data_IF_385856447425
#
_entry.id   IF_385856447425
#
_cell.length_a   1.000
_cell.length_b   1.000
_cell.length_c   1.000
_cell.angle_alpha   90.00
_cell.angle_beta   90.00
_cell.angle_gamma   90.00
#
_symmetry.space_group_name_H-M   'P 1'
#
loop_
_entity.id
_entity.type
_entity.pdbx_description
1 polymer ?
#
# COMPACT_ATOMS: atom_id res chain seq x y z
N UNK A 1 -26.25 0.55 11.14
CA UNK A 1 -25.02 0.55 10.55
C UNK A 1 -23.61 0.87 10.61
N UNK A 2 -22.95 -0.32 10.81
CA UNK A 2 -21.13 0.26 11.36
C UNK A 2 -20.50 1.21 9.64
N UNK A 3 -20.64 2.22 9.79
CA UNK A 3 -19.40 2.35 8.47
C UNK A 3 -18.65 1.71 8.28
N UNK A 4 -18.39 1.34 7.03
CA UNK A 4 -17.28 0.88 6.80
C UNK A 4 -16.03 1.16 6.91
N UNK A 5 -15.07 0.10 7.34
CA UNK A 5 -13.86 0.90 8.02
C UNK A 5 -12.72 1.53 6.93
N UNK A 6 -12.82 2.62 7.26
CA UNK A 6 -11.55 3.52 6.34
C UNK A 6 -10.71 2.71 5.64
N UNK A 7 -9.95 2.39 6.31
CA UNK A 7 -8.84 1.29 6.04
C UNK A 7 -9.13 0.80 4.53
N UNK A 8 -10.44 0.02 4.19
CA UNK A 8 -11.01 -1.05 3.60
C UNK A 8 -11.48 -0.05 2.32
N UNK A 9 -11.96 1.26 2.58
CA UNK A 9 -12.48 2.44 0.75
C UNK A 9 -11.56 2.81 0.91
N UNK A 10 -10.14 2.50 0.99
CA UNK A 10 -8.83 3.13 0.36
C UNK A 10 -8.63 2.15 -0.45
N UNK A 11 -8.34 1.00 0.37
CA UNK A 11 -8.08 -0.21 -0.40
C UNK A 11 -8.70 -0.13 -1.63
N UNK A 12 -10.17 -0.42 -1.97
CA UNK A 12 -11.11 -0.67 -2.94
C UNK A 12 -10.96 0.59 -3.95
N UNK A 13 -11.01 2.36 -3.14
CA UNK A 13 -10.43 2.99 -4.17
C UNK A 13 -8.93 2.83 -4.94
N UNK A 14 -8.07 2.62 -4.17
CA UNK A 14 -6.67 1.75 -4.92
C UNK A 14 -6.95 0.83 -6.14
N UNK A 15 -7.46 -0.22 -5.92
CA UNK A 15 -7.91 -1.30 -6.54
C UNK A 15 -8.59 -0.89 -7.87
N UNK A 16 -9.71 0.13 -7.52
CA UNK A 16 -10.69 0.52 -8.92
C UNK A 16 -9.98 1.88 -9.48
N UNK A 17 -9.02 2.67 -8.99
CA UNK A 17 -7.70 3.18 -9.96
C UNK A 17 -6.88 2.52 -10.55
N UNK A 18 -6.45 1.45 -10.21
CA UNK A 18 -5.70 0.37 -10.53
C UNK A 18 -6.13 -0.32 -11.60
N UNK A 19 -7.80 -0.96 -11.31
CA UNK A 19 -8.52 -1.31 -12.81
C UNK A 19 -8.52 -0.45 -14.04
N UNK A 20 -9.03 1.01 -13.90
CA UNK A 20 -9.72 1.72 -14.55
C UNK A 20 -8.20 2.10 -15.59
N UNK A 21 -7.78 2.09 -15.15
CA UNK A 21 -5.80 2.74 -15.47
C UNK A 21 -5.42 1.08 -16.12
N UNK A 22 -5.77 0.02 -16.11
CA UNK A 22 -5.57 -1.18 -16.87
C UNK A 22 -6.71 -1.04 -18.02
N UNK A 23 -7.60 -0.69 -17.91
CA UNK A 23 -8.84 -0.71 -19.22
C UNK A 23 -8.54 -0.09 -19.91
N UNK A 24 -8.11 1.15 -19.50
CA UNK A 24 -7.36 2.41 -20.39
C UNK A 24 -6.03 1.77 -21.35
N UNK A 25 -5.23 1.17 -20.61
CA UNK A 25 -4.15 0.45 -21.27
C UNK A 25 -4.57 -0.62 -22.75
N UNK A 26 -5.44 -1.21 -21.80
CA UNK A 26 -5.59 -1.97 -22.85
C UNK A 26 -6.76 -1.56 -24.32
N UNK A 27 -7.09 -0.79 -23.41
CA UNK A 27 -8.08 0.11 -24.74
C UNK A 27 -6.82 0.32 -26.10
N UNK A 28 -6.03 1.24 -25.31
CA UNK A 28 -4.86 1.50 -26.10
C UNK A 28 -4.01 0.79 -27.16
N UNK A 29 -4.04 -1.05 -26.51
CA UNK A 29 -3.41 -1.51 -26.99
C UNK A 29 -4.40 -2.42 -28.10
N UNK A 30 -5.68 -2.17 -27.90
CA UNK A 30 -6.86 -2.79 -28.71
C UNK A 30 -6.89 -1.77 -30.38
N UNK A 31 -6.91 -0.25 -29.97
CA UNK A 31 -6.95 0.76 -30.90
C UNK A 31 -5.10 0.56 -31.80
N UNK A 32 -4.20 0.66 -31.02
CA UNK A 32 -2.74 0.48 -32.03
C UNK A 32 -3.03 -1.26 -32.58
N UNK A 33 -3.27 -1.60 -32.18
CA UNK A 33 -3.70 -3.13 -33.09
C UNK A 33 -4.34 -3.16 -34.14
N UNK A 34 -5.72 -2.50 -33.84
CA UNK A 34 -6.58 -2.17 -35.10
C UNK A 34 -5.91 -1.47 -35.96
N UNK A 35 -5.07 -0.54 -35.61
CA UNK A 35 -4.17 0.19 -36.56
C UNK A 35 -3.09 -0.42 -37.41
N UNK A 36 -2.75 -1.09 -36.51
CA UNK A 36 -1.63 -2.46 -37.27
C UNK A 36 -2.15 -3.65 -38.06
N UNK A 37 -3.60 -3.86 -37.88
CA UNK A 37 -4.36 -4.79 -38.94
C UNK A 37 -4.65 -4.19 -40.11
N UNK A 38 -4.95 -2.78 -40.29
CA UNK A 38 -5.24 -2.19 -41.32
C UNK A 38 -3.81 -1.74 -42.38
N UNK A 39 -2.38 -1.70 -41.67
CA UNK A 39 -1.16 -1.32 -41.86
C UNK A 39 -0.48 -2.58 -42.49
N UNK A 40 -0.89 -3.88 -42.20
CA UNK A 40 0.27 -5.19 -42.58
C UNK A 40 -0.71 -6.12 -42.39
N UNK A 41 0.08 -6.42 -44.04
CA UNK A 41 -0.49 -7.64 -44.41
C UNK A 41 0.46 -8.74 -45.04
N UNK A 42 1.32 -8.48 -43.33
CA UNK A 42 2.21 -9.41 -43.23
C UNK A 42 1.80 -10.59 -42.23
N UNK A 43 1.91 -11.88 -42.34
CA UNK A 43 1.52 -13.03 -41.78
C UNK A 43 2.37 -13.20 -40.02
N UNK A 44 1.81 -12.59 -39.01
CA UNK A 44 2.35 -12.61 -37.90
C UNK A 44 3.09 -13.96 -37.45
N UNK A 45 3.58 -14.25 -36.75
CA UNK A 45 4.64 -15.66 -37.00
C UNK A 45 3.07 -15.80 -35.34
N UNK A 46 3.21 -17.10 -35.13
CA UNK A 46 2.30 -17.67 -33.77
C UNK A 46 2.83 -17.26 -32.52
N UNK A 47 4.19 -16.90 -32.89
CA UNK A 47 5.15 -16.28 -31.39
C UNK A 47 5.21 -14.87 -31.26
N UNK A 48 4.58 -14.09 -31.97
CA UNK A 48 4.28 -12.87 -31.97
C UNK A 48 3.05 -12.95 -31.37
N UNK A 49 2.01 -13.76 -32.04
CA UNK A 49 0.72 -13.65 -31.74
C UNK A 49 0.51 -14.08 -29.97
N UNK A 50 1.66 -14.67 -29.15
CA UNK A 50 1.77 -15.14 -27.96
C UNK A 50 1.84 -14.28 -27.58
N UNK A 51 3.06 -13.67 -27.79
CA UNK A 51 3.27 -12.50 -27.35
C UNK A 51 2.41 -10.99 -26.83
N UNK A 52 1.98 -10.71 -27.99
CA UNK A 52 1.09 -9.77 -28.01
C UNK A 52 -0.22 -10.63 -26.79
N UNK A 53 -0.65 -11.77 -26.90
CA UNK A 53 -1.62 -11.99 -25.60
C UNK A 53 -1.48 -12.22 -24.25
N UNK A 54 -0.35 -12.42 -24.02
CA UNK A 54 0.63 -12.29 -22.79
C UNK A 54 0.69 -11.05 -22.43
N UNK A 55 1.32 -10.08 -23.37
CA UNK A 55 0.76 -8.34 -22.60
C UNK A 55 -0.39 -7.92 -22.37
N UNK A 56 -2.10 -8.45 -22.94
CA UNK A 56 -3.30 -8.55 -22.55
C UNK A 56 -2.99 -9.34 -20.85
N UNK A 57 -2.99 -10.32 -20.76
CA UNK A 57 -3.04 -11.43 -19.86
C UNK A 57 -2.18 -10.66 -18.66
N UNK A 58 -1.08 -10.57 -18.52
CA UNK A 58 -0.26 -10.35 -17.64
C UNK A 58 -0.92 -9.47 -16.98
N UNK A 59 -1.12 -7.59 -17.48
CA UNK A 59 -1.56 -7.08 -16.92
C UNK A 59 -2.88 -7.26 -15.69
N UNK A 60 -3.94 -7.77 -16.49
CA UNK A 60 -5.21 -8.30 -15.85
C UNK A 60 -4.95 -9.41 -15.20
N UNK A 61 -4.03 -10.58 -14.90
CA UNK A 61 -4.03 -11.56 -14.23
C UNK A 61 -3.28 -10.98 -12.53
N UNK A 62 -2.40 -9.43 -12.80
CA UNK A 62 -1.89 -8.89 -11.67
C UNK A 62 -2.52 -8.03 -10.92
N UNK A 63 -4.04 -7.44 -12.02
CA UNK A 63 -5.05 -7.00 -10.85
C UNK A 63 -5.66 -7.64 -10.42
N UNK A 64 -5.79 -8.86 -11.00
CA UNK A 64 -6.68 -10.14 -9.93
C UNK A 64 -6.08 -10.44 -8.34
N UNK A 65 -4.52 -10.24 -9.09
CA UNK A 65 -3.76 -10.27 -7.50
C UNK A 65 -3.72 -9.39 -6.25
N UNK A 66 -3.79 -8.30 -6.83
CA UNK A 66 -4.40 -7.26 -6.04
C UNK A 66 -5.06 -7.58 -5.09
N UNK A 67 -6.31 -8.11 -5.24
CA UNK A 67 -7.67 -8.42 -4.11
C UNK A 67 -7.03 -8.99 -3.27
N UNK A 68 -6.52 -10.25 -3.52
CA UNK A 68 -5.86 -11.24 -2.08
C UNK A 68 -4.60 -10.87 -1.66
N UNK A 69 -3.34 -9.86 -2.54
CA UNK A 69 -2.95 -8.89 -2.32
C UNK A 69 -3.07 -8.02 -0.60
N UNK A 70 -3.82 -7.27 -1.02
CA UNK A 70 -4.69 -6.31 0.21
C UNK A 70 -4.90 -6.73 1.50
N UNK A 71 -5.61 -8.25 1.40
CA UNK A 71 -6.17 -9.20 2.49
C UNK A 71 -5.33 -10.14 3.16
N UNK A 72 -4.11 -10.35 2.78
CA UNK A 72 -3.11 -11.34 2.81
C UNK A 72 -1.75 -10.21 3.36
N UNK A 73 -1.42 -10.76 4.26
CA UNK A 73 -0.01 -9.54 5.16
C UNK A 73 1.66 -10.35 4.16
N UNK A 74 1.45 -11.60 3.70
CA UNK A 74 2.32 -12.05 2.91
C UNK A 74 3.32 -11.07 1.98
N UNK A 75 4.40 -11.53 1.99
CA UNK A 75 5.40 -10.38 1.00
C UNK A 75 5.20 -10.95 -0.55
N UNK A 76 4.40 -12.39 -0.86
CA UNK A 76 4.74 -12.96 -1.93
C UNK A 76 3.96 -12.53 -2.84
N UNK A 77 2.24 -12.10 -2.69
CA UNK A 77 1.29 -11.84 -3.27
C UNK A 77 1.76 -10.68 -3.73
N UNK A 78 2.36 -9.56 -3.45
CA UNK A 78 2.78 -8.36 -3.96
C UNK A 78 3.69 -8.36 -5.40
N UNK A 79 4.92 -9.26 -4.40
CA UNK A 79 5.97 -9.32 -5.51
C UNK A 79 5.73 -10.34 -6.87
N UNK A 80 4.65 -11.22 -6.64
CA UNK A 80 4.69 -11.63 -8.07
C UNK A 80 3.38 -10.62 -8.70
N UNK A 81 2.89 -9.92 -7.91
CA UNK A 81 1.72 -8.87 -8.90
C UNK A 81 2.64 -8.08 -10.11
N UNK A 82 3.64 -7.60 -8.92
CA UNK A 82 4.82 -6.97 -9.65
C UNK A 82 5.64 -7.68 -10.78
N UNK A 83 6.16 -8.29 -10.91
CA UNK A 83 6.77 -9.57 -11.36
C UNK A 83 5.47 -9.93 -12.67
N UNK A 84 4.83 -10.24 -12.80
CA UNK A 84 3.76 -10.27 -13.33
C UNK A 84 3.49 -9.07 -14.34
N UNK A 85 3.73 -7.83 -13.61
CA UNK A 85 2.74 -6.57 -14.58
C UNK A 85 4.48 -6.09 -15.42
N UNK A 86 5.66 -6.61 -14.92
CA UNK A 86 6.90 -6.24 -15.67
C UNK A 86 7.44 -7.55 -16.23
N UNK A 87 6.87 -8.50 -16.58
CA UNK A 87 7.05 -9.46 -17.59
C UNK A 87 7.30 -9.40 -18.99
N UNK A 88 6.42 -8.25 -19.42
CA UNK A 88 6.81 -7.80 -20.56
C UNK A 88 7.02 -6.40 -21.01
N UNK A 89 8.34 -5.96 -21.44
CA UNK A 89 8.56 -4.97 -21.43
C UNK A 89 7.43 -3.98 -22.55
N UNK A 90 7.36 -2.51 -22.11
CA UNK A 90 6.74 -1.63 -22.85
C UNK A 90 5.17 -2.07 -21.98
N UNK A 91 4.58 -3.13 -20.71
CA UNK A 91 4.00 -2.90 -20.59
C UNK A 91 3.36 -1.73 -19.64
N UNK A 92 1.88 -1.96 -19.16
CA UNK A 92 1.49 -0.42 -18.02
C UNK A 92 1.73 -1.38 -16.87
N UNK A 93 2.65 -0.51 -15.82
CA UNK A 93 2.74 -1.35 -14.77
C UNK A 93 1.96 -0.83 -13.29
N UNK A 94 0.94 0.02 -13.51
CA UNK A 94 -0.14 0.72 -12.47
C UNK A 94 -0.30 -0.61 -11.28
N UNK A 95 -0.39 -1.88 -11.46
CA UNK A 95 -0.42 -2.43 -10.49
C UNK A 95 0.76 -2.95 -9.80
N UNK A 96 1.91 -2.81 -10.60
CA UNK A 96 3.30 -2.91 -10.08
C UNK A 96 3.02 -1.72 -9.20
N UNK A 97 3.04 -0.76 -9.30
CA UNK A 97 3.57 0.26 -8.06
C UNK A 97 2.20 0.24 -6.95
N UNK A 98 0.91 -0.06 -7.06
CA UNK A 98 0.13 -0.36 -6.21
C UNK A 98 0.90 -1.75 -5.16
N UNK A 99 1.31 -2.65 -5.98
CA UNK A 99 2.36 -3.49 -5.21
C UNK A 99 3.71 -3.49 -4.29
N UNK A 100 4.06 -2.25 -5.36
CA UNK A 100 5.35 -2.18 -4.40
C UNK A 100 4.89 -1.22 -3.00
N UNK A 101 3.88 -0.13 -3.45
CA UNK A 101 3.73 0.82 -2.44
C UNK A 101 3.00 -0.63 -1.25
N UNK A 102 2.28 -1.41 -1.56
CA UNK A 102 1.96 -2.41 -0.31
C UNK A 102 3.35 -3.32 0.14
N UNK A 103 4.28 -3.43 -0.26
CA UNK A 103 5.62 -3.98 -0.26
C UNK A 103 5.76 -3.07 1.15
N UNK A 104 6.45 -1.96 0.52
CA UNK A 104 6.49 -0.65 1.38
C UNK A 104 5.74 -0.41 2.78
N UNK A 105 4.51 -0.73 2.91
CA UNK A 105 3.65 -0.90 3.78
C UNK A 105 3.83 -1.80 4.88
N UNK A 106 4.32 -3.44 4.12
CA UNK A 106 4.81 -4.44 5.32
C UNK A 106 5.72 -4.70 5.81
N UNK A 107 7.40 -4.25 5.46
CA UNK A 107 8.34 -4.68 5.43
C UNK A 107 9.11 -3.35 5.21
N UNK A 108 9.82 -2.84 6.17
CA UNK A 108 10.26 -1.44 6.10
C UNK A 108 12.12 -2.07 5.27
N UNK A 109 12.38 -2.96 6.17
CA UNK A 109 13.85 -3.64 5.63
C UNK A 109 13.31 -4.57 4.48
N UNK A 110 12.80 -5.32 3.24
CA UNK A 110 12.68 -6.46 2.85
C UNK A 110 12.12 -5.74 1.64
N UNK A 111 11.04 -4.83 1.16
CA UNK A 111 10.70 -3.98 0.63
C UNK A 111 11.19 -3.65 -0.51
N UNK A 112 12.04 -3.04 -0.25
CA UNK A 112 12.83 -2.30 -1.69
C UNK A 112 13.63 -3.58 -2.22
N UNK A 113 14.46 -4.30 -2.03
CA UNK A 113 15.07 -5.00 -2.51
C UNK A 113 14.12 -6.02 -3.09
N UNK A 114 12.76 -6.76 -2.58
CA UNK A 114 11.79 -7.39 -3.01
C UNK A 114 11.28 -6.82 -4.44
N UNK A 115 11.15 -5.44 -4.19
CA UNK A 115 10.74 -4.78 -5.14
C UNK A 115 11.28 -4.27 -6.61
N UNK A 116 12.56 -4.13 -6.17
CA UNK A 116 13.62 -4.12 -7.46
C UNK A 116 14.28 -5.22 -7.96
N UNK A 117 13.92 -6.40 -7.26
CA UNK A 117 14.60 -7.75 -7.34
C UNK A 117 13.11 -8.04 -8.31
N UNK A 118 12.26 -8.18 -8.01
CA UNK A 118 10.93 -8.40 -9.16
C UNK A 118 11.00 -7.83 -10.53
N UNK A 119 11.19 -6.41 -10.24
CA UNK A 119 11.44 -5.86 -11.80
C UNK A 119 12.13 -6.11 -12.18
N UNK A 120 13.83 -6.22 -11.40
CA UNK A 120 14.97 -6.49 -12.70
C UNK A 120 14.86 -7.86 -13.38
N UNK A 121 14.38 -9.33 -12.82
CA UNK A 121 14.25 -10.60 -12.88
C UNK A 121 12.66 -10.28 -14.00
N UNK A 122 12.04 -10.05 -13.75
CA UNK A 122 10.72 -10.09 -14.88
C UNK A 122 11.28 -9.22 -16.38
N UNK A 123 11.85 -7.87 -15.92
CA UNK A 123 12.03 -6.86 -17.14
C UNK A 123 13.09 -7.85 -17.60
N UNK A 124 14.12 -8.49 -17.67
CA UNK A 124 14.99 -9.55 -17.79
C UNK A 124 14.34 -10.47 -18.43
N UNK A 125 13.62 -11.64 -18.18
CA UNK A 125 13.06 -12.89 -18.55
C UNK A 125 12.02 -12.08 -19.41
N UNK A 126 11.37 -11.20 -19.43
CA UNK A 126 10.22 -10.48 -20.51
C UNK A 126 11.49 -10.18 -21.73
N UNK A 127 12.14 -9.66 -21.57
CA UNK A 127 13.54 -9.32 -22.37
C UNK A 127 14.26 -10.43 -23.28
N UNK A 128 13.99 -11.46 -22.26
CA UNK A 128 14.64 -12.73 -23.03
C UNK A 128 13.88 -13.70 -23.96
N UNK A 129 12.75 -13.33 -23.70
CA UNK A 129 11.37 -14.52 -24.09
C UNK A 129 11.16 -13.21 -25.71
N UNK A 130 11.02 -12.29 -25.30
CA UNK A 130 10.72 -11.17 -26.40
C UNK A 130 11.18 -11.78 -28.17
N UNK A 131 9.89 -12.18 -28.65
CA UNK A 131 10.68 -12.34 -30.29
C UNK A 131 11.19 -10.44 -30.95
N UNK A 132 11.25 -9.63 -30.69
CA UNK A 132 11.85 -8.08 -30.85
C UNK A 132 13.04 -8.33 -30.73
N UNK A 133 14.29 -8.44 -31.83
CA UNK A 133 15.41 -7.65 -31.40
C UNK A 133 15.35 -6.19 -30.61
N UNK A 134 15.88 -6.51 -29.15
CA UNK A 134 16.37 -5.85 -28.11
C UNK A 134 17.40 -4.39 -28.55
N UNK A 135 17.23 -3.21 -28.31
CA UNK A 135 18.22 -2.67 -28.38
C UNK A 135 18.57 -2.14 -27.65
N UNK A 136 20.12 -1.81 -27.15
CA UNK A 136 20.65 -1.67 -26.01
C UNK A 136 20.01 0.08 -25.35
N UNK A 137 19.30 0.47 -26.80
CA UNK A 137 18.66 2.37 -26.44
C UNK A 137 17.40 2.26 -25.56
N UNK A 138 16.70 0.95 -25.88
CA UNK A 138 15.63 0.76 -25.09
C UNK A 138 15.60 0.63 -23.40
N UNK A 139 16.84 0.18 -23.01
CA UNK A 139 16.48 0.17 -21.45
C UNK A 139 16.38 2.16 -21.13
N UNK A 140 16.81 2.96 -21.57
CA UNK A 140 16.21 3.94 -21.21
C UNK A 140 14.86 4.45 -21.14
N UNK A 141 14.18 3.02 -21.63
CA UNK A 141 12.68 3.37 -21.11
C UNK A 141 12.04 3.09 -20.03
N UNK A 142 13.23 1.45 -19.40
CA UNK A 142 13.03 1.11 -18.11
C UNK A 142 13.57 1.75 -16.86
N UNK A 143 14.35 2.72 -16.93
CA UNK A 143 14.37 3.66 -16.10
C UNK A 143 13.32 4.26 -15.40
N UNK A 144 12.32 5.22 -15.92
CA UNK A 144 11.62 5.59 -15.25
C UNK A 144 10.76 4.92 -14.28
N UNK A 145 10.54 3.65 -14.74
CA UNK A 145 9.90 2.61 -14.03
C UNK A 145 10.67 2.25 -12.58
N UNK A 146 11.90 1.87 -12.45
CA UNK A 146 12.88 1.45 -11.54
C UNK A 146 12.27 3.02 -10.53
N UNK A 147 12.64 4.27 -10.80
CA UNK A 147 12.26 5.43 -10.21
C UNK A 147 10.66 5.37 -9.75
N UNK A 148 9.85 5.44 -10.49
CA UNK A 148 8.78 5.46 -9.94
C UNK A 148 8.49 3.64 -9.11
N UNK A 149 8.85 2.64 -9.44
CA UNK A 149 8.79 1.37 -8.10
C UNK A 149 9.49 1.80 -6.81
N UNK A 150 10.58 2.30 -6.95
CA UNK A 150 10.98 2.86 -5.44
C UNK A 150 10.18 4.16 -5.03
N UNK A 151 9.76 5.20 -5.71
CA UNK A 151 9.06 6.19 -5.00
C UNK A 151 7.75 5.52 -4.50
N UNK A 152 6.88 4.64 -5.13
CA UNK A 152 5.71 4.03 -4.72
C UNK A 152 6.15 3.28 -2.96
N UNK A 153 7.68 1.98 -3.43
CA UNK A 153 7.98 1.54 -2.07
C UNK A 153 8.22 2.89 -0.62
N UNK A 154 8.62 3.68 -1.50
CA UNK A 154 9.13 4.84 -0.14
C UNK A 154 7.62 5.39 0.45
N UNK A 155 6.98 5.74 -0.65
CA UNK A 155 5.67 6.47 0.08
C UNK A 155 4.89 5.49 0.69
N UNK A 156 4.74 4.06 0.92
CA UNK A 156 4.35 2.91 1.55
C UNK A 156 4.67 2.63 2.59
N UNK A 157 6.49 3.06 2.64
CA UNK A 157 7.01 3.05 3.81
C UNK A 157 6.39 4.34 4.75
N UNK A 158 6.16 5.63 4.36
CA UNK A 158 5.95 6.55 4.71
C UNK A 158 4.64 6.87 5.31
N UNK A 159 3.50 6.43 4.48
CA UNK A 159 2.30 6.20 5.06
C UNK A 159 2.20 5.61 6.28
N UNK A 160 3.20 4.32 6.44
CA UNK A 160 3.23 3.10 7.50
C UNK A 160 3.82 4.01 9.07
N UNK A 161 5.12 4.52 8.86
CA UNK A 161 5.56 5.45 9.78
C UNK A 161 4.15 7.01 9.95
N UNK A 162 3.86 7.31 9.22
CA UNK A 162 2.66 8.39 9.58
C UNK A 162 1.92 7.68 10.37
N UNK A 163 1.31 6.62 10.32
CA UNK A 163 -0.01 5.65 11.06
C UNK A 163 0.74 5.35 12.60
N UNK A 164 2.32 4.97 12.44
CA UNK A 164 2.65 4.45 13.53
C UNK A 164 3.15 6.05 14.69
N UNK A 165 3.32 6.73 14.29
CA UNK A 165 3.29 8.30 14.44
C UNK A 165 2.37 8.88 15.32
N UNK A 166 0.86 8.45 14.65
CA UNK A 166 -0.36 8.80 14.73
C UNK A 166 -0.85 8.05 15.99
N UNK A 167 -0.48 7.07 16.24
CA UNK A 167 -0.99 6.02 17.10
C UNK A 167 0.00 6.06 18.53
N UNK A 168 1.32 5.98 17.83
CA UNK A 168 2.01 6.85 19.23
C UNK A 168 1.42 7.93 20.29
N UNK A 169 0.99 8.89 19.37
CA UNK A 169 0.45 10.20 19.91
C UNK A 169 -0.74 10.13 20.29
N UNK A 170 -1.30 9.32 20.22
CA UNK A 170 -3.24 9.17 20.69
C UNK A 170 -2.83 8.20 21.82
N UNK A 171 -2.18 7.06 21.78
CA UNK A 171 -1.81 6.50 23.34
C UNK A 171 -0.98 7.08 24.22
N UNK A 172 -0.31 8.03 23.84
CA UNK A 172 0.63 9.30 24.99
C UNK A 172 -0.80 10.35 25.32
N UNK A 173 -1.70 10.56 24.50
CA UNK A 173 -2.90 12.04 24.77
C UNK A 173 -3.45 11.02 26.51
N UNK A 174 -3.88 9.77 25.58
CA UNK A 174 -4.68 8.49 26.43
C UNK A 174 -3.61 8.79 27.58
N UNK A 175 -2.58 8.10 27.79
CA UNK A 175 -2.18 7.90 29.30
C UNK A 175 -1.97 9.16 29.87
N UNK A 176 -1.45 10.40 29.26
CA UNK A 176 -1.36 11.50 29.62
C UNK A 176 -3.17 12.16 30.60
N UNK A 177 -3.87 11.98 29.83
CA UNK A 177 -5.05 12.04 30.28
C UNK A 177 -5.84 11.33 31.29
N UNK A 178 -5.66 9.82 31.51
CA UNK A 178 -5.54 9.09 32.58
C UNK A 178 -4.67 9.41 33.96
N UNK A 179 -3.87 9.80 33.60
CA UNK A 179 -2.79 10.35 34.72
C UNK A 179 -3.33 11.88 35.12
N UNK A 180 -3.71 12.42 34.35
CA UNK A 180 -4.50 13.83 35.00
C UNK A 180 -6.05 14.02 35.81
N UNK A 181 -6.50 12.72 35.07
CA UNK A 181 -7.46 12.47 35.88
C UNK A 181 -7.39 11.40 37.43
N UNK A 182 -6.35 10.80 37.60
CA UNK A 182 -6.04 9.88 38.32
C UNK A 182 -5.33 11.32 39.79
N UNK A 183 -4.60 12.29 39.24
CA UNK A 183 -4.20 13.20 40.20
C UNK A 183 -5.75 14.16 40.45
N UNK A 184 -6.05 14.27 39.67
CA UNK A 184 -7.51 15.66 39.98
C UNK A 184 -8.20 14.21 41.01
N UNK A 185 -9.00 12.80 40.95
CA UNK A 185 -9.39 12.21 41.49
C UNK A 185 -8.87 12.48 43.29
N UNK A 186 -7.16 12.31 42.91
CA UNK A 186 -6.60 12.25 44.37
C UNK A 186 -6.67 13.47 45.15
N UNK A 187 -6.25 14.18 44.19
CA UNK A 187 -6.64 15.86 44.82
C UNK A 187 -7.74 15.95 46.09
N UNK A 188 -9.20 15.69 44.98
CA UNK A 188 -10.44 15.98 45.43
C UNK A 188 -11.07 14.77 46.42
N UNK A 189 -10.36 13.39 46.60
CA UNK A 189 -10.42 12.78 47.81
C UNK A 189 -9.49 13.28 48.98
N UNK A 190 -8.20 13.74 48.88
CA UNK A 190 -7.52 13.93 49.82
C UNK A 190 -8.53 15.53 50.38
N UNK A 191 -8.66 16.39 49.81
CA UNK A 191 -9.87 17.74 50.09
C UNK A 191 -11.08 17.18 50.70
N UNK A 192 -11.93 15.92 50.29
CA UNK A 192 -12.67 15.38 51.43
C UNK A 192 -12.71 15.14 52.55
N UNK A 193 -11.87 13.77 52.58
CA UNK A 193 -11.06 13.41 53.54
C UNK A 193 -10.37 14.85 54.60
N UNK A 194 -9.82 15.50 54.45
CA UNK A 194 -9.36 16.26 55.38
C UNK A 194 -10.96 17.57 56.19
N UNK A 195 -11.71 17.82 54.85
CA UNK A 195 -12.87 18.72 55.17
C UNK A 195 -14.01 17.30 56.36
N UNK A 196 -13.78 16.26 56.40
CA UNK A 196 -14.88 15.73 56.99
C UNK A 196 -13.75 14.98 58.17
N UNK A 197 -12.31 15.16 58.38
CA UNK A 197 -11.93 15.21 59.57
C UNK A 197 -11.55 16.75 60.64
N UNK A 198 -11.86 17.85 59.87
CA UNK A 198 -12.04 19.07 59.95
C UNK A 198 -13.73 19.18 60.80
N UNK A 199 -14.26 18.51 60.74
CA UNK A 199 -15.71 18.06 60.82
C UNK A 199 -15.56 17.52 62.11
N UNK A 200 -15.39 16.38 61.90
CA UNK A 200 -15.04 15.21 63.35
C UNK A 200 -14.80 15.92 64.79
N UNK A 201 -13.31 16.76 64.16
CA UNK A 201 -12.63 17.59 65.45
C UNK A 201 -13.54 18.46 65.58
N UNK A 202 -14.40 19.49 65.01
CA UNK A 202 -15.21 20.32 65.42
C UNK A 202 -16.45 19.50 66.20
N UNK A 203 -16.80 18.76 65.95
CA UNK A 203 -18.11 18.01 66.30
C UNK A 203 -17.34 17.42 68.16
N UNK A 204 -16.03 16.45 68.21
CA UNK A 204 -15.24 16.43 68.97
C UNK A 204 -15.22 17.07 70.37
N UNK A 205 -15.11 18.61 70.21
CA UNK A 205 -14.76 19.82 70.66
C UNK A 205 -15.77 20.41 71.28
N UNK A 206 -17.13 20.12 70.99
CA UNK A 206 -18.37 20.09 71.38
C UNK A 206 -19.18 19.61 72.43
N UNK A 207 -18.70 18.15 72.33
CA UNK A 207 -18.70 17.44 73.67
C UNK A 207 -18.04 17.22 74.83
N UNK A 208 -16.82 18.24 74.66
CA UNK A 208 -16.43 18.30 75.66
C UNK A 208 -16.70 19.86 76.70
N UNK A 209 -17.46 20.16 75.89
CA UNK A 209 -18.04 21.90 76.55
C UNK A 209 -19.69 21.38 77.27
N UNK A 210 -20.13 20.46 77.36
CA UNK A 210 -21.34 19.92 78.08
C UNK A 210 -20.86 19.10 78.79
#
# INVERSE_FOLDING_TARGET
>A
MRSPDPARRIQWLLWGASAIATAIFLLDIAVSLNADLHALHHERTWWEALWFWMQVVSPIAAQFLLLPAFRRRGLLLPAACMFLSVLLPGGFHVPAFVAAALLGTRSKAWSLPIALGSQVVGTALGLAVSPFPWRWADWWTELPYLVYTVTAVLLGILLTNHQELTEARVARARSQERARISREMHDSLAQRISLISLHAAALASRRDLD
#
